data_IF_687042590030
#
_entry.id   IF_687042590030
#
_cell.length_a   1.000
_cell.length_b   1.000
_cell.length_c   1.000
_cell.angle_alpha   90.00
_cell.angle_beta   90.00
_cell.angle_gamma   90.00
#
_symmetry.space_group_name_H-M   'P 1'
#
loop_
_entity.id
_entity.type
_entity.pdbx_description
1 polymer ?
#
# COMPACT_ATOMS: atom_id res chain seq x y z
N UNK A 1 45.70 -12.73 -20.53
CA UNK A 1 45.71 -12.06 -21.78
C UNK A 1 44.71 -12.65 -22.14
N UNK A 2 42.91 -12.22 -21.97
CA UNK A 2 42.05 -13.36 -23.00
C UNK A 2 42.02 -13.33 -24.04
N UNK A 3 41.76 -14.45 -24.53
CA UNK A 3 41.87 -14.40 -26.56
C UNK A 3 40.32 -13.46 -26.74
N UNK A 4 39.86 -13.07 -26.24
CA UNK A 4 38.85 -11.76 -26.38
C UNK A 4 39.73 -10.40 -26.73
N UNK A 5 40.11 -9.88 -26.00
CA UNK A 5 41.08 -8.60 -25.92
C UNK A 5 42.36 -9.08 -26.81
N UNK A 6 43.19 -10.21 -27.65
CA UNK A 6 43.82 -9.89 -28.66
C UNK A 6 42.94 -10.11 -29.96
N UNK A 7 41.75 -10.08 -30.34
CA UNK A 7 41.15 -10.57 -31.50
C UNK A 7 40.50 -8.76 -31.46
N UNK A 8 40.27 -8.07 -30.62
CA UNK A 8 40.01 -6.42 -30.47
C UNK A 8 38.66 -6.28 -30.92
N UNK A 9 37.73 -6.67 -30.98
CA UNK A 9 36.62 -7.39 -32.03
C UNK A 9 35.74 -5.45 -32.46
N UNK A 10 36.06 -4.61 -31.57
CA UNK A 10 35.88 -3.22 -32.04
C UNK A 10 36.92 -2.61 -32.52
N UNK A 11 38.13 -2.91 -33.21
CA UNK A 11 38.66 -1.77 -33.76
C UNK A 11 39.05 -2.52 -35.62
N UNK A 12 39.14 -1.66 -36.32
CA UNK A 12 39.64 -1.91 -37.30
C UNK A 12 40.81 -3.66 -37.33
N UNK A 13 40.70 -4.40 -38.27
CA UNK A 13 41.02 -5.73 -38.10
C UNK A 13 42.78 -5.45 -38.65
N UNK A 14 42.94 -4.52 -39.11
CA UNK A 14 44.64 -4.27 -38.95
C UNK A 14 45.17 -3.42 -38.00
N UNK A 15 44.40 -3.20 -36.66
CA UNK A 15 44.85 -2.39 -35.57
C UNK A 15 45.03 -3.49 -34.34
N UNK A 16 44.51 -4.71 -35.10
CA UNK A 16 44.60 -5.34 -33.76
C UNK A 16 45.91 -6.10 -33.53
N UNK A 17 46.43 -7.15 -32.51
CA UNK A 17 47.78 -7.24 -32.12
C UNK A 17 47.88 -8.44 -32.58
N UNK A 18 46.76 -9.49 -32.64
CA UNK A 18 46.98 -10.61 -33.28
C UNK A 18 47.23 -11.05 -34.53
N UNK A 19 46.56 -9.40 -35.76
CA UNK A 19 46.75 -9.75 -36.65
C UNK A 19 48.44 -9.07 -37.16
N UNK A 20 49.19 -7.98 -35.98
CA UNK A 20 50.28 -7.74 -36.31
C UNK A 20 51.27 -8.44 -36.26
N UNK A 21 51.04 -9.56 -35.22
CA UNK A 21 51.93 -10.63 -34.90
C UNK A 21 51.81 -11.91 -36.11
N UNK A 22 50.73 -11.90 -36.43
CA UNK A 22 50.62 -12.95 -37.32
C UNK A 22 51.23 -12.49 -38.55
N UNK A 23 51.75 -11.02 -38.70
CA UNK A 23 52.65 -10.44 -39.82
C UNK A 23 53.91 -10.74 -39.43
N UNK A 24 54.41 -10.00 -38.26
CA UNK A 24 56.03 -9.39 -37.70
C UNK A 24 56.02 -11.13 -37.22
N UNK A 25 55.59 -12.24 -36.43
CA UNK A 25 56.15 -13.07 -36.40
C UNK A 25 56.76 -14.27 -37.68
N UNK A 26 56.09 -14.17 -38.88
CA UNK A 26 57.24 -15.13 -39.52
C UNK A 26 58.08 -14.21 -40.59
N UNK A 27 57.68 -12.88 -40.50
CA UNK A 27 58.85 -12.05 -41.02
C UNK A 27 60.09 -12.20 -40.24
N UNK A 28 59.97 -11.70 -38.72
CA UNK A 28 61.06 -11.99 -37.54
C UNK A 28 61.68 -13.35 -37.39
N UNK A 29 61.00 -13.97 -37.93
CA UNK A 29 61.75 -15.46 -37.93
C UNK A 29 62.58 -15.88 -39.30
N UNK A 30 61.96 -15.20 -40.43
CA UNK A 30 62.46 -15.26 -41.64
C UNK A 30 63.81 -14.39 -41.70
N UNK A 31 63.67 -13.22 -41.02
CA UNK A 31 64.79 -12.47 -40.12
C UNK A 31 66.07 -13.08 -39.77
N UNK A 32 65.85 -13.73 -38.98
CA UNK A 32 66.87 -14.14 -37.72
C UNK A 32 67.27 -15.47 -38.34
N UNK A 33 66.66 -16.59 -39.53
CA UNK A 33 66.96 -17.45 -40.02
C UNK A 33 68.16 -16.78 -41.04
N UNK A 34 67.74 -15.52 -41.97
CA UNK A 34 68.38 -14.96 -42.76
C UNK A 34 69.50 -14.55 -42.46
N UNK A 35 70.20 -14.23 -41.19
CA UNK A 35 71.10 -13.25 -40.58
C UNK A 35 72.22 -14.42 -40.02
N UNK A 36 71.00 -15.83 -39.70
CA UNK A 36 71.79 -17.31 -39.18
C UNK A 36 72.87 -17.70 -40.66
N UNK A 37 72.43 -17.46 -41.55
CA UNK A 37 72.81 -17.98 -42.61
C UNK A 37 74.09 -17.00 -43.10
N UNK A 38 74.14 -15.66 -43.11
CA UNK A 38 75.14 -14.78 -43.63
C UNK A 38 76.11 -14.81 -42.47
N UNK A 39 76.09 -15.16 -41.38
CA UNK A 39 77.21 -15.01 -40.13
C UNK A 39 77.98 -16.28 -39.57
N UNK A 40 77.26 -17.57 -40.29
CA UNK A 40 77.78 -19.40 -39.78
C UNK A 40 77.96 -20.13 -40.80
N UNK A 41 79.58 -20.34 -41.23
CA UNK A 41 79.57 -20.95 -42.46
C UNK A 41 79.06 -22.57 -42.46
N UNK A 42 79.22 -23.06 -41.01
CA UNK A 42 78.38 -24.16 -40.24
C UNK A 42 76.48 -24.13 -40.54
N UNK A 43 76.17 -23.24 -40.13
CA UNK A 43 74.52 -23.09 -40.33
C UNK A 43 74.21 -23.14 -41.77
N UNK A 44 75.38 -22.30 -43.00
CA UNK A 44 74.56 -22.01 -44.16
C UNK A 44 75.08 -23.24 -44.66
N UNK A 45 75.97 -24.02 -44.85
CA UNK A 45 76.16 -25.65 -45.10
C UNK A 45 74.79 -26.56 -44.80
N UNK A 46 74.50 -26.58 -43.39
CA UNK A 46 73.45 -27.11 -42.75
C UNK A 46 72.35 -26.82 -43.52
N UNK A 47 72.11 -25.74 -43.78
CA UNK A 47 70.68 -24.62 -44.02
C UNK A 47 70.40 -24.82 -45.70
N UNK A 48 71.72 -24.93 -46.53
CA UNK A 48 71.82 -24.57 -48.23
C UNK A 48 71.70 -26.46 -48.08
N UNK A 49 71.90 -27.60 -47.69
CA UNK A 49 71.07 -28.77 -47.68
C UNK A 49 69.49 -28.72 -47.38
N UNK A 50 69.14 -27.91 -46.93
CA UNK A 50 68.20 -27.75 -46.55
C UNK A 50 67.29 -27.12 -47.58
N UNK A 51 67.64 -26.29 -48.28
CA UNK A 51 67.67 -25.27 -49.02
C UNK A 51 67.25 -25.76 -50.59
N UNK A 52 68.51 -26.31 -50.93
CA UNK A 52 67.98 -27.02 -51.80
C UNK A 52 67.03 -28.26 -51.98
N UNK A 53 66.62 -28.56 -50.58
CA UNK A 53 65.32 -29.47 -50.73
C UNK A 53 64.00 -28.79 -50.52
N UNK A 54 63.50 -27.83 -49.61
CA UNK A 54 62.92 -27.06 -49.69
C UNK A 54 62.61 -25.36 -49.39
N UNK A 55 63.36 -24.49 -50.30
CA UNK A 55 63.30 -23.31 -50.36
C UNK A 55 62.65 -22.68 -48.80
N UNK A 56 63.17 -22.88 -47.33
CA UNK A 56 62.87 -23.34 -46.11
C UNK A 56 62.55 -21.15 -46.04
N UNK A 57 63.18 -20.34 -46.37
CA UNK A 57 63.30 -18.24 -45.54
C UNK A 57 61.98 -18.18 -46.45
N UNK A 58 61.40 -18.16 -47.79
CA UNK A 58 60.07 -17.78 -48.38
C UNK A 58 59.14 -18.55 -48.04
N UNK A 59 59.38 -19.62 -47.65
CA UNK A 59 58.05 -20.83 -47.03
C UNK A 59 57.74 -20.06 -45.68
N UNK A 60 58.73 -19.87 -45.02
CA UNK A 60 58.00 -19.30 -43.57
C UNK A 60 57.52 -18.01 -43.79
N UNK A 61 58.20 -16.67 -44.37
CA UNK A 61 57.76 -15.77 -44.82
C UNK A 61 56.30 -15.70 -45.28
N UNK A 62 56.01 -16.76 -46.32
CA UNK A 62 54.84 -16.64 -47.19
C UNK A 62 53.87 -17.40 -46.04
N UNK A 63 54.08 -18.45 -44.88
CA UNK A 63 53.23 -18.41 -43.52
C UNK A 63 52.11 -16.96 -43.20
N UNK A 64 52.89 -15.68 -43.47
CA UNK A 64 52.12 -14.42 -43.34
C UNK A 64 51.07 -14.13 -43.97
N UNK A 65 50.73 -14.87 -44.97
CA UNK A 65 49.46 -14.77 -46.10
C UNK A 65 48.83 -15.85 -45.38
N UNK A 66 48.73 -17.35 -45.26
CA UNK A 66 47.44 -17.82 -44.47
C UNK A 66 47.40 -17.49 -42.97
N UNK A 67 48.20 -16.59 -42.01
CA UNK A 67 48.06 -16.65 -41.07
C UNK A 67 47.39 -15.28 -40.62
N UNK A 68 47.47 -14.43 -41.60
CA UNK A 68 46.66 -12.82 -42.08
C UNK A 68 45.62 -13.36 -42.18
N UNK A 69 44.96 -14.30 -42.96
CA UNK A 69 43.81 -14.76 -44.22
C UNK A 69 43.14 -15.58 -42.51
N UNK A 70 43.92 -16.26 -41.51
CA UNK A 70 43.12 -16.53 -40.44
C UNK A 70 42.57 -16.02 -39.47
N UNK A 71 43.66 -14.99 -39.45
CA UNK A 71 43.50 -13.88 -38.34
C UNK A 71 42.16 -13.10 -39.19
N UNK A 72 41.86 -13.02 -39.98
CA UNK A 72 41.15 -11.91 -40.86
C UNK A 72 39.48 -12.30 -40.73
N UNK A 73 39.78 -13.71 -40.85
CA UNK A 73 38.26 -14.52 -41.31
C UNK A 73 37.76 -14.42 -39.44
N UNK A 74 38.55 -15.24 -38.57
CA UNK A 74 38.66 -15.09 -37.18
C UNK A 74 37.98 -13.66 -36.04
N UNK A 75 38.33 -12.67 -37.05
CA UNK A 75 38.15 -11.15 -36.70
C UNK A 75 36.67 -11.03 -37.28
N UNK A 76 36.69 -11.33 -38.40
CA UNK A 76 34.98 -11.19 -38.86
C UNK A 76 34.12 -12.00 -38.11
N UNK A 77 34.53 -13.49 -38.41
CA UNK A 77 33.67 -13.92 -37.46
C UNK A 77 33.01 -13.82 -35.79
N UNK A 78 34.33 -13.69 -35.17
CA UNK A 78 34.02 -12.44 -33.67
C UNK A 78 33.38 -11.66 -34.30
N UNK A 79 33.22 -10.48 -34.90
CA UNK A 79 32.35 -9.75 -35.15
C UNK A 79 30.98 -10.06 -35.34
N UNK A 80 30.48 -10.77 -36.10
CA UNK A 80 29.14 -11.41 -36.44
C UNK A 80 28.54 -12.22 -35.49
N UNK A 81 29.38 -12.99 -34.53
CA UNK A 81 28.75 -13.66 -33.33
C UNK A 81 28.49 -12.18 -32.44
N UNK A 82 29.24 -11.22 -32.48
CA UNK A 82 28.68 -10.13 -31.74
C UNK A 82 27.60 -9.14 -32.07
N UNK A 83 27.69 -9.06 -33.64
CA UNK A 83 26.24 -8.08 -34.05
C UNK A 83 24.85 -9.42 -34.00
N UNK A 84 25.09 -10.58 -33.76
CA UNK A 84 24.47 -11.83 -34.01
C UNK A 84 23.51 -11.53 -32.61
N UNK A 85 24.82 -11.88 -31.66
CA UNK A 85 24.19 -11.70 -30.36
C UNK A 85 23.45 -10.00 -29.56
N UNK A 86 23.83 -9.23 -30.34
CA UNK A 86 23.18 -7.97 -30.38
C UNK A 86 22.10 -7.46 -30.99
N UNK A 87 21.57 -8.83 -31.81
CA UNK A 87 20.26 -8.57 -32.61
C UNK A 87 19.52 -9.12 -31.97
N UNK A 88 19.91 -10.35 -31.49
CA UNK A 88 19.18 -11.47 -31.10
C UNK A 88 18.72 -10.89 -29.59
N UNK A 89 19.56 -9.80 -28.45
CA UNK A 89 19.01 -9.35 -27.48
C UNK A 89 18.03 -8.49 -27.87
N UNK A 90 18.40 -7.34 -28.64
CA UNK A 90 17.26 -6.65 -29.21
C UNK A 90 15.42 -6.88 -29.20
N UNK A 91 15.62 -7.98 -30.25
CA UNK A 91 14.46 -8.65 -30.56
C UNK A 91 13.73 -9.12 -29.65
N UNK A 92 14.44 -9.76 -28.32
CA UNK A 92 14.16 -10.11 -27.01
C UNK A 92 13.33 -8.90 -26.62
N UNK A 93 14.01 -7.91 -26.30
CA UNK A 93 13.84 -6.74 -25.94
C UNK A 93 12.10 -6.26 -26.24
N UNK A 94 12.49 -6.25 -27.74
CA UNK A 94 11.07 -6.30 -28.68
C UNK A 94 10.36 -7.00 -28.55
N UNK A 95 10.53 -8.30 -28.43
CA UNK A 95 9.30 -8.99 -27.96
C UNK A 95 8.58 -8.96 -26.87
N UNK A 96 9.32 -8.36 -26.03
CA UNK A 96 9.07 -8.59 -24.50
C UNK A 96 7.51 -7.27 -24.40
N UNK A 97 8.36 -6.35 -25.07
CA UNK A 97 7.35 -4.98 -24.82
C UNK A 97 6.20 -4.85 -25.78
N UNK A 98 6.29 -5.84 -26.84
CA UNK A 98 4.77 -6.44 -27.46
C UNK A 98 4.36 -6.88 -26.72
N UNK A 99 4.95 -7.72 -25.83
CA UNK A 99 3.80 -8.71 -24.87
C UNK A 99 3.09 -8.03 -24.04
N UNK A 100 3.92 -7.20 -23.21
CA UNK A 100 3.16 -6.18 -22.65
C UNK A 100 2.32 -5.59 -23.02
N UNK A 101 2.12 -4.46 -24.08
CA UNK A 101 1.38 -3.77 -24.76
C UNK A 101 0.30 -4.42 -25.43
N UNK A 102 0.16 -5.92 -25.24
CA UNK A 102 -0.62 -7.34 -25.90
C UNK A 102 -1.34 -7.44 -24.12
N UNK A 103 -0.73 -7.57 -23.32
CA UNK A 103 -0.97 -7.79 -21.67
C UNK A 103 -1.85 -6.45 -21.60
N UNK A 104 -1.74 -5.18 -21.59
CA UNK A 104 -2.45 -4.39 -21.16
C UNK A 104 -3.32 -4.28 -21.99
N UNK A 105 -3.73 -4.39 -23.18
CA UNK A 105 -4.67 -4.24 -24.38
C UNK A 105 -5.73 -5.43 -24.08
N UNK A 106 -5.43 -6.73 -23.26
CA UNK A 106 -6.13 -7.97 -23.25
C UNK A 106 -6.52 -7.49 -21.74
N UNK A 107 -5.90 -7.55 -20.74
CA UNK A 107 -6.79 -7.15 -19.14
C UNK A 107 -7.04 -6.18 -19.07
N UNK A 108 -6.41 -5.16 -19.62
CA UNK A 108 -7.21 -3.52 -19.50
C UNK A 108 -8.78 -3.15 -20.44
N UNK A 109 -9.05 -4.37 -21.11
CA UNK A 109 -10.62 -4.59 -21.24
C UNK A 109 -11.51 -6.11 -20.56
N UNK A 110 -10.88 -6.13 -19.78
CA UNK A 110 -11.31 -7.02 -19.15
C UNK A 110 -11.21 -6.63 -17.61
N UNK A 111 -10.70 -5.82 -16.85
CA UNK A 111 -10.95 -4.94 -16.05
C UNK A 111 -12.12 -4.24 -15.67
N UNK A 112 -11.91 -3.33 -17.00
CA UNK A 112 -12.98 -2.37 -16.85
C UNK A 112 -14.28 -3.07 -17.58
N UNK A 113 -14.32 -4.48 -18.35
CA UNK A 113 -16.03 -5.41 -18.08
C UNK A 113 -16.21 -5.78 -17.13
N UNK A 114 -15.29 -6.04 -16.22
CA UNK A 114 -16.04 -7.06 -14.68
C UNK A 114 -15.62 -5.60 -13.42
N UNK A 115 -15.48 -4.40 -13.66
CA UNK A 115 -15.98 -3.41 -12.99
C UNK A 115 -14.73 -3.35 -11.75
N UNK A 116 -13.77 -3.95 -11.79
CA UNK A 116 -12.53 -4.16 -11.19
C UNK A 116 -12.35 -2.87 -10.57
N UNK A 117 -12.12 -2.35 -8.93
CA UNK A 117 -12.10 -1.26 -8.27
C UNK A 117 -10.28 -1.42 -8.05
N UNK A 118 -9.73 -2.56 -7.66
CA UNK A 118 -8.31 -2.54 -6.78
C UNK A 118 -7.55 -1.91 -7.95
N UNK A 119 -7.07 -3.42 -8.27
CA UNK A 119 -6.31 -3.28 -9.61
C UNK A 119 -7.10 -2.50 -11.01
N UNK A 120 -6.26 -1.42 -11.01
CA UNK A 120 -6.52 -0.56 -12.18
C UNK A 120 -5.50 -0.97 -13.85
N UNK A 121 -5.85 0.03 -14.83
CA UNK A 121 -5.21 -0.29 -15.91
C UNK A 121 -3.72 0.24 -16.02
N UNK A 122 -3.71 1.48 -15.17
CA UNK A 122 -2.26 1.64 -14.73
C UNK A 122 -0.92 0.49 -14.02
N UNK A 123 -1.83 -0.58 -13.14
CA UNK A 123 -0.98 -1.22 -12.58
C UNK A 123 -0.50 -2.50 -13.44
N UNK A 124 -1.04 -2.73 -14.76
CA UNK A 124 -0.61 -3.72 -15.97
C UNK A 124 0.66 -3.66 -16.23
N UNK A 125 1.07 -2.47 -16.55
CA UNK A 125 2.76 -2.56 -16.70
C UNK A 125 3.36 -2.94 -15.99
N UNK A 126 2.99 -2.41 -14.83
CA UNK A 126 3.77 -2.57 -13.65
C UNK A 126 4.04 -4.65 -13.14
N UNK A 127 2.83 -4.96 -12.98
CA UNK A 127 2.42 -6.07 -12.90
C UNK A 127 3.20 -7.51 -14.06
N UNK A 128 3.19 -6.69 -14.84
CA UNK A 128 3.43 -7.31 -16.21
C UNK A 128 5.38 -7.53 -16.13
N UNK A 129 5.48 -5.94 -15.54
CA UNK A 129 7.68 -6.08 -15.39
C UNK A 129 7.97 -6.52 -14.06
N UNK A 130 6.88 -7.50 -13.07
CA UNK A 130 7.07 -7.72 -11.98
C UNK A 130 7.19 -9.43 -12.46
N UNK A 131 6.34 -9.69 -12.66
CA UNK A 131 5.92 -11.17 -13.54
C UNK A 131 6.90 -11.61 -14.15
N UNK A 132 7.48 -10.82 -15.47
CA UNK A 132 8.13 -11.50 -16.38
C UNK A 132 9.89 -10.86 -15.62
N UNK A 133 9.75 -10.11 -14.68
CA UNK A 133 10.98 -9.95 -14.16
C UNK A 133 11.80 -8.85 -15.32
N UNK A 134 11.75 -8.00 -15.62
CA UNK A 134 12.27 -7.08 -17.07
C UNK A 134 13.52 -7.02 -17.46
N UNK A 135 14.30 -6.87 -15.86
CA UNK A 135 16.29 -6.93 -15.21
C UNK A 135 16.41 -8.09 -15.85
N UNK A 136 15.86 -9.04 -15.34
CA UNK A 136 16.60 -10.38 -15.47
C UNK A 136 16.74 -11.12 -16.84
N UNK A 137 15.74 -10.49 -17.95
CA UNK A 137 15.35 -11.45 -19.24
C UNK A 137 16.58 -11.48 -19.77
N UNK A 138 17.66 -10.21 -19.72
CA UNK A 138 19.07 -10.26 -20.77
C UNK A 138 19.92 -11.65 -20.13
N UNK A 139 19.92 -11.80 -18.92
CA UNK A 139 20.70 -13.14 -18.06
C UNK A 139 19.84 -14.20 -18.65
N UNK A 140 18.61 -14.26 -18.18
CA UNK A 140 17.43 -15.44 -18.80
C UNK A 140 17.44 -16.07 -20.26
N UNK A 141 18.28 -15.33 -20.89
CA UNK A 141 17.76 -15.17 -22.33
C UNK A 141 16.13 -15.60 -22.91
N UNK A 142 15.63 -15.62 -21.85
CA UNK A 142 14.11 -16.23 -22.59
C UNK A 142 12.75 -15.28 -21.63
N UNK A 143 11.51 -15.18 -21.91
CA UNK A 143 10.65 -14.41 -21.00
C UNK A 143 10.03 -15.38 -20.60
N UNK A 144 9.93 -16.13 -18.84
CA UNK A 144 9.16 -16.71 -18.07
C UNK A 144 8.77 -16.23 -17.57
N UNK A 145 7.40 -16.65 -16.77
CA UNK A 145 7.09 -15.90 -15.35
C UNK A 145 8.32 -16.00 -14.02
N UNK A 146 7.82 -15.18 -13.26
CA UNK A 146 9.04 -15.55 -11.96
C UNK A 146 8.58 -16.94 -11.55
N UNK A 147 9.33 -17.38 -10.76
CA UNK A 147 9.20 -19.10 -10.63
C UNK A 147 8.40 -19.12 -8.69
N UNK A 148 8.85 -18.02 -8.07
CA UNK A 148 8.23 -17.81 -6.77
C UNK A 148 7.05 -17.17 -6.47
N UNK A 149 6.67 -17.13 -7.91
CA UNK A 149 5.17 -15.89 -7.77
C UNK A 149 3.66 -16.68 -7.54
N UNK A 150 3.91 -18.05 -7.34
CA UNK A 150 3.33 -18.76 -6.72
C UNK A 150 2.73 -18.65 -5.56
N UNK A 151 4.09 -19.09 -4.44
CA UNK A 151 4.37 -18.86 -3.42
C UNK A 151 4.00 -17.28 -2.80
N UNK A 152 4.17 -16.88 -3.69
CA UNK A 152 3.86 -15.44 -3.14
C UNK A 152 2.33 -15.20 -3.09
N UNK A 153 1.39 -15.53 -4.07
CA UNK A 153 0.04 -15.67 -4.12
C UNK A 153 -0.43 -16.38 -2.89
N UNK A 154 0.14 -17.82 -2.83
CA UNK A 154 -0.08 -18.24 -1.43
C UNK A 154 -0.40 -18.04 -0.64
N UNK A 155 1.22 -17.32 -0.01
CA UNK A 155 1.30 -16.68 1.17
C UNK A 155 0.45 -15.31 1.59
N UNK A 156 0.13 -14.82 0.59
CA UNK A 156 -0.83 -13.27 0.62
C UNK A 156 -2.51 -13.85 0.93
N UNK A 157 -2.60 -15.02 0.13
CA UNK A 157 -4.53 -15.31 0.15
C UNK A 157 -4.39 -16.37 1.89
N UNK A 158 -3.71 -17.17 2.25
CA UNK A 158 -3.57 -17.91 3.71
C UNK A 158 -3.29 -16.57 4.51
N UNK A 159 -2.28 -16.14 4.60
CA UNK A 159 -2.23 -15.15 5.22
C UNK A 159 -3.48 -14.01 5.71
N UNK A 160 -4.14 -13.88 4.56
CA UNK A 160 -5.26 -12.67 4.81
C UNK A 160 -6.80 -13.86 5.48
N UNK A 161 -6.69 -14.72 4.63
CA UNK A 161 -7.73 -15.81 4.94
C UNK A 161 -7.52 -16.19 6.98
N UNK A 162 -6.23 -16.29 7.17
CA UNK A 162 -5.89 -17.00 8.66
C UNK A 162 -6.49 -15.48 9.62
N UNK A 163 -5.74 -14.32 9.07
CA UNK A 163 -6.55 -13.01 10.01
C UNK A 163 -8.08 -12.85 10.31
N UNK A 164 -8.35 -13.15 8.88
CA UNK A 164 -10.29 -12.86 9.31
C UNK A 164 -10.90 -14.13 10.15
N UNK A 165 -10.17 -15.34 9.98
CA UNK A 165 -10.56 -16.54 10.52
C UNK A 165 -10.13 -15.53 12.03
N UNK A 166 -8.88 -15.91 12.43
CA UNK A 166 -8.22 -15.39 13.69
C UNK A 166 -9.21 -14.12 14.36
N UNK A 167 -9.48 -13.27 13.83
CA UNK A 167 -10.40 -11.88 13.63
C UNK A 167 -11.61 -12.52 14.16
N UNK A 168 -12.19 -13.21 13.43
CA UNK A 168 -14.01 -13.67 13.65
C UNK A 168 -14.09 -14.09 14.91
N UNK A 169 -13.65 -15.75 15.26
CA UNK A 169 -13.13 -16.43 16.16
C UNK A 169 -12.96 -15.98 17.11
N UNK A 170 -11.63 -14.83 17.63
CA UNK A 170 -11.62 -13.71 18.72
C UNK A 170 -12.69 -12.61 18.61
N UNK A 171 -13.31 -12.17 18.17
CA UNK A 171 -14.30 -10.58 17.87
C UNK A 171 -15.65 -11.62 19.25
N UNK A 172 -15.98 -12.80 18.08
CA UNK A 172 -17.54 -13.60 18.17
C UNK A 172 -17.25 -14.17 19.69
N UNK A 173 -16.08 -14.59 20.26
CA UNK A 173 -15.70 -15.18 21.65
C UNK A 173 -15.85 -14.05 22.67
N UNK A 174 -15.24 -12.98 22.54
CA UNK A 174 -14.94 -11.54 23.10
C UNK A 174 -16.60 -11.21 23.21
N UNK A 175 -17.47 -10.89 22.18
CA UNK A 175 -18.82 -10.50 22.20
C UNK A 175 -19.55 -11.53 23.34
N UNK A 176 -20.01 -12.54 23.40
CA UNK A 176 -20.16 -13.70 23.99
C UNK A 176 -19.66 -14.11 25.55
N UNK A 177 -18.47 -13.98 25.89
CA UNK A 177 -17.78 -13.77 27.69
C UNK A 177 -18.02 -12.49 28.02
N UNK A 178 -16.80 -11.35 27.94
CA UNK A 178 -16.62 -10.39 28.49
C UNK A 178 -17.37 -8.70 28.25
N UNK A 179 -17.86 -9.48 27.07
CA UNK A 179 -18.03 -7.91 25.81
C UNK A 179 -17.20 -6.99 26.03
N UNK A 180 -16.13 -6.98 26.14
CA UNK A 180 -15.06 -5.79 26.61
C UNK A 180 -15.21 -5.09 25.17
N UNK A 181 -15.75 -3.92 25.12
CA UNK A 181 -15.40 -2.92 23.78
C UNK A 181 -14.72 -2.42 23.62
N UNK A 182 -13.19 -2.44 24.38
CA UNK A 182 -12.28 -1.95 24.65
C UNK A 182 -11.23 -3.14 23.26
N UNK A 183 -11.58 -4.10 23.79
CA UNK A 183 -10.49 -5.46 23.04
C UNK A 183 -11.25 -5.36 21.89
N UNK A 184 -12.58 -5.39 21.48
CA UNK A 184 -13.29 -5.49 20.74
C UNK A 184 -12.61 -4.28 19.44
N UNK A 185 -12.59 -3.09 19.90
CA UNK A 185 -11.90 -2.26 19.07
C UNK A 185 -10.85 -2.62 18.81
N UNK A 186 -9.88 -2.60 19.90
CA UNK A 186 -8.65 -3.12 19.66
C UNK A 186 -8.17 -3.98 18.32
N UNK A 187 -9.42 -5.33 18.47
CA UNK A 187 -9.25 -6.35 17.30
C UNK A 187 -9.89 -5.23 15.85
N UNK A 188 -10.70 -4.62 15.52
CA UNK A 188 -11.12 -4.10 14.97
C UNK A 188 -10.11 -3.18 14.14
N UNK A 189 -9.12 -2.58 15.29
CA UNK A 189 -8.13 -1.85 14.63
C UNK A 189 -6.74 -2.91 14.23
N UNK A 190 -6.64 -3.59 15.07
CA UNK A 190 -5.29 -4.46 14.08
C UNK A 190 -5.87 -5.28 13.11
N UNK A 191 -7.26 -5.86 13.05
CA UNK A 191 -7.70 -6.13 11.33
C UNK A 191 -7.46 -5.18 10.28
N UNK A 192 -7.78 -4.45 10.12
CA UNK A 192 -7.41 -3.07 9.34
C UNK A 192 -5.84 -2.90 8.63
N UNK A 193 -5.18 -3.02 9.76
CA UNK A 193 -3.62 -2.60 10.17
C UNK A 193 -2.98 -3.87 9.20
N UNK A 194 -3.14 -5.24 9.96
CA UNK A 194 -2.78 -6.54 9.37
C UNK A 194 -3.35 -7.24 7.81
N UNK A 195 -4.58 -6.74 7.58
CA UNK A 195 -4.68 -6.20 6.41
C UNK A 195 -4.31 -5.56 5.17
N UNK A 196 -4.21 -4.29 5.30
CA UNK A 196 -3.28 -3.38 5.20
C UNK A 196 -1.65 -3.90 4.54
N UNK A 197 -1.20 -3.77 6.06
CA UNK A 197 0.63 -4.78 5.80
C UNK A 197 -0.07 -5.70 5.28
N UNK A 198 -0.12 -6.40 4.79
CA UNK A 198 -0.49 -8.24 4.21
C UNK A 198 -0.40 -7.75 2.78
N UNK A 199 -1.42 -6.81 2.27
CA UNK A 199 -1.66 -6.20 0.92
C UNK A 199 -0.48 -5.49 0.38
N UNK A 200 0.04 -4.56 1.08
CA UNK A 200 1.19 -3.66 1.23
C UNK A 200 2.47 -4.51 0.21
N UNK A 201 2.84 -5.77 1.45
CA UNK A 201 4.11 -6.50 0.75
C UNK A 201 3.39 -6.95 -0.23
N UNK A 202 2.48 -7.66 -0.38
CA UNK A 202 2.25 -8.56 -1.59
C UNK A 202 1.68 -7.64 -2.76
N UNK A 203 1.52 -6.38 -2.61
CA UNK A 203 1.99 -5.13 -3.89
C UNK A 203 2.92 -5.00 -4.39
N UNK A 204 3.88 -4.89 -3.53
CA UNK A 204 5.37 -4.77 -3.86
C UNK A 204 5.90 -5.77 -4.85
N UNK A 205 5.61 -7.06 -4.46
CA UNK A 205 6.12 -7.99 -5.31
C UNK A 205 5.33 -8.13 -6.46
N UNK A 206 3.83 -8.21 -5.97
CA UNK A 206 3.16 -7.82 -7.42
C UNK A 206 2.96 -6.57 -8.50
N UNK A 207 3.49 -6.22 -8.07
CA UNK A 207 3.58 -4.46 -8.60
C UNK A 207 1.64 -3.68 -8.88
N UNK A 208 1.05 -3.79 -7.88
CA UNK A 208 0.29 -3.24 -7.47
C UNK A 208 0.06 -1.64 -6.67
N UNK A 209 -0.97 -0.49 -6.81
CA UNK A 209 -0.66 0.77 -6.35
C UNK A 209 -0.77 0.25 -4.34
N UNK A 210 0.23 0.98 -3.50
CA UNK A 210 -0.18 1.20 -2.18
C UNK A 210 -1.70 2.12 -1.73
N UNK A 211 -1.86 1.29 -0.47
CA UNK A 211 -3.30 1.94 -0.23
C UNK A 211 -2.88 2.53 1.37
N UNK A 212 -3.38 3.50 1.47
CA UNK A 212 -3.27 4.85 2.55
C UNK A 212 -4.45 3.70 3.64
N UNK A 213 -4.08 3.18 5.06
CA UNK A 213 -4.70 1.91 5.60
C UNK A 213 -5.77 3.02 6.47
N UNK A 214 -5.63 4.17 6.86
CA UNK A 214 -6.70 5.41 7.39
C UNK A 214 -7.93 5.42 6.56
N UNK A 215 -7.54 5.92 5.15
CA UNK A 215 -8.58 6.26 4.24
C UNK A 215 -9.24 4.84 3.52
N UNK A 216 -8.76 3.87 3.61
CA UNK A 216 -9.11 2.51 2.87
C UNK A 216 -10.16 1.76 3.72
N UNK A 217 -11.02 1.85 2.71
CA UNK A 217 -12.42 1.16 2.86
C UNK A 217 -12.19 -0.79 3.07
N UNK A 218 -13.05 -1.24 3.94
CA UNK A 218 -12.38 -2.97 4.36
C UNK A 218 -12.87 -3.49 3.27
N UNK A 219 -14.21 -3.47 2.35
CA UNK A 219 -14.73 -3.95 1.36
C UNK A 219 -13.41 -3.36 0.26
N UNK A 220 -12.76 -2.71 0.04
CA UNK A 220 -11.29 -2.67 -0.99
C UNK A 220 -10.95 -3.44 -0.67
N UNK A 221 -10.11 -3.99 0.33
CA UNK A 221 -9.39 -5.53 1.07
C UNK A 221 -10.13 -6.74 0.27
N UNK A 222 -11.42 -6.79 0.54
CA UNK A 222 -12.13 -8.17 -0.06
C UNK A 222 -12.05 -7.96 -1.28
N UNK A 223 -12.31 -6.40 -2.08
CA UNK A 223 -12.49 -6.77 -3.75
C UNK A 223 -11.28 -6.84 -4.00
N UNK A 224 -9.82 -6.32 -3.71
CA UNK A 224 -8.28 -6.86 -3.88
C UNK A 224 -8.17 -7.86 -3.71
N UNK A 225 -8.77 -9.11 -2.76
CA UNK A 225 -8.28 -10.55 -2.49
C UNK A 225 -8.80 -10.88 -4.08
N UNK A 226 -10.89 -11.19 -4.22
CA UNK A 226 -10.81 -11.64 -5.86
C UNK A 226 -10.26 -10.90 -6.32
N UNK A 227 -9.78 -9.76 -7.13
CA UNK A 227 -9.29 -9.28 -8.43
C UNK A 227 -7.97 -9.78 -8.37
N UNK A 228 -7.16 -10.25 -6.92
CA UNK A 228 -6.45 -11.06 -7.18
C UNK A 228 -6.26 -12.46 -7.09
N UNK A 229 -7.03 -12.99 -6.79
CA UNK A 229 -6.97 -14.08 -7.47
C UNK A 229 -7.88 -14.64 -8.78
N UNK A 230 -8.70 -13.78 -8.78
CA UNK A 230 -9.38 -13.92 -10.59
C UNK A 230 -7.95 -13.79 -11.33
N UNK A 231 -7.28 -12.60 -11.61
CA UNK A 231 -6.29 -12.40 -12.53
C UNK A 231 -5.55 -13.52 -11.96
N UNK A 232 -4.65 -14.00 -10.99
CA UNK A 232 -3.97 -15.33 -10.77
C UNK A 232 -4.34 -16.52 -12.09
N UNK A 233 -5.56 -16.93 -11.90
CA UNK A 233 -6.21 -17.89 -12.30
C UNK A 233 -6.20 -17.42 -13.81
N UNK A 234 -6.94 -16.39 -14.22
CA UNK A 234 -6.00 -16.29 -15.77
C UNK A 234 -5.26 -16.32 -16.51
N UNK A 235 -4.08 -15.37 -15.53
CA UNK A 235 -2.09 -16.15 -15.72
C UNK A 235 -2.24 -17.59 -15.38
N UNK A 236 -2.79 -18.46 -14.91
CA UNK A 236 -2.78 -19.81 -15.02
C UNK A 236 -1.58 -19.86 -13.62
N UNK A 237 -1.23 -18.99 -13.29
CA UNK A 237 -0.31 -19.27 -12.44
C UNK A 237 -0.23 -19.97 -11.35
N UNK A 238 -1.92 -19.58 -10.53
CA UNK A 238 -2.34 -20.90 -9.65
C UNK A 238 -3.87 -21.61 -10.36
N UNK A 239 -3.86 -23.14 -10.07
CA UNK A 239 -4.70 -23.78 -10.43
C UNK A 239 -6.20 -23.37 -9.81
N UNK A 240 -7.25 -23.35 -11.31
CA UNK A 240 -8.62 -22.86 -10.74
C UNK A 240 -9.12 -23.81 -9.98
N UNK A 241 -8.76 -25.03 -9.39
CA UNK A 241 -9.78 -25.86 -8.95
C UNK A 241 -9.82 -25.33 -7.11
N UNK A 242 -10.20 -24.35 -6.58
CA UNK A 242 -10.46 -24.09 -5.09
C UNK A 242 -12.17 -23.27 -4.85
N UNK A 243 -12.71 -23.14 -6.02
CA UNK A 243 -13.93 -22.97 -6.12
C UNK A 243 -14.93 -22.88 -4.36
N UNK A 244 -14.77 -23.88 -3.82
CA UNK A 244 -15.51 -24.16 -2.56
C UNK A 244 -15.09 -23.35 -1.62
N UNK A 245 -13.43 -23.27 -1.83
CA UNK A 245 -12.38 -22.31 -0.45
C UNK A 245 -13.02 -20.90 -0.80
N UNK A 246 -13.17 -20.32 -2.13
CA UNK A 246 -13.33 -19.26 -2.79
C UNK A 246 -14.70 -18.38 -1.96
N UNK A 247 -15.43 -19.50 -1.98
CA UNK A 247 -16.86 -18.99 -1.40
C UNK A 247 -16.90 -18.87 -0.37
N UNK A 248 -16.40 -19.92 0.26
CA UNK A 248 -15.92 -20.55 2.38
C UNK A 248 -15.39 -18.78 2.62
N UNK A 249 -14.60 -18.15 1.95
CA UNK A 249 -14.14 -16.85 1.74
C UNK A 249 -14.85 -15.84 1.69
N UNK A 250 -15.50 -15.95 0.61
CA UNK A 250 -16.68 -14.73 0.55
C UNK A 250 -17.61 -14.87 1.23
N UNK A 251 -18.43 -15.86 1.94
CA UNK A 251 -18.61 -15.61 3.69
C UNK A 251 -18.39 -15.20 4.83
N UNK A 252 -17.14 -15.55 4.83
CA UNK A 252 -16.35 -15.31 5.83
C UNK A 252 -15.59 -13.87 6.32
N UNK A 253 -15.49 -13.73 4.97
CA UNK A 253 -15.29 -11.83 4.78
C UNK A 253 -16.86 -10.87 5.28
N UNK A 254 -17.55 -11.38 4.35
CA UNK A 254 -19.11 -11.13 4.54
C UNK A 254 -19.48 -10.93 5.98
N UNK A 255 -19.27 -12.25 6.60
CA UNK A 255 -19.83 -12.46 7.85
C UNK A 255 -18.66 -10.90 8.91
N UNK A 256 -17.39 -11.04 8.49
CA UNK A 256 -16.89 -10.05 9.29
C UNK A 256 -17.42 -8.18 8.73
N UNK A 257 -17.48 -8.06 8.47
CA UNK A 257 -17.78 -7.23 7.38
C UNK A 257 -19.11 -6.47 8.22
N UNK A 258 -20.40 -7.54 8.51
CA UNK A 258 -21.58 -7.45 8.99
C UNK A 258 -21.26 -6.56 10.70
N UNK A 259 -20.60 -7.73 11.69
CA UNK A 259 -20.00 -8.05 12.32
C UNK A 259 -19.43 -6.50 12.98
N UNK A 260 -18.89 -6.07 11.83
CA UNK A 260 -18.25 -4.80 11.80
C UNK A 260 -19.06 -3.72 12.35
N UNK A 261 -20.12 -4.02 10.68
CA UNK A 261 -21.09 -2.64 11.10
C UNK A 261 -22.18 -2.56 11.73
N UNK A 262 -22.44 -3.90 12.52
CA UNK A 262 -22.92 -4.22 13.52
C UNK A 262 -22.79 -2.86 14.97
N UNK A 263 -21.60 -3.64 15.22
CA UNK A 263 -21.01 -3.40 16.99
C UNK A 263 -20.44 -1.48 16.48
N UNK A 264 -20.51 -0.97 15.56
CA UNK A 264 -20.25 0.57 15.27
C UNK A 264 -21.29 0.97 14.56
N UNK A 265 -22.24 0.66 14.48
CA UNK A 265 -23.63 1.02 13.65
C UNK A 265 -23.45 2.14 12.41
N UNK A 266 -22.56 1.49 11.74
CA UNK A 266 -21.79 2.55 10.35
C UNK A 266 -22.61 1.41 9.21
N UNK A 267 -22.67 2.82 8.09
CA UNK A 267 -22.99 1.77 7.01
C UNK A 267 -21.99 1.34 6.07
N UNK A 268 -21.63 0.29 5.37
CA UNK A 268 -21.02 -0.72 4.62
C UNK A 268 -20.07 0.16 3.64
N UNK A 269 -20.74 1.44 3.41
CA UNK A 269 -20.04 2.38 2.53
C UNK A 269 -18.68 3.25 3.24
N UNK A 270 -19.21 3.54 4.58
CA UNK A 270 -18.08 4.01 5.52
C UNK A 270 -17.23 3.49 6.54
N UNK A 271 -17.01 2.05 6.04
CA UNK A 271 -16.02 1.71 7.03
C UNK A 271 -14.32 1.72 6.70
N UNK A 272 -13.95 2.83 7.35
CA UNK A 272 -12.23 3.00 7.57
C UNK A 272 -12.33 2.98 8.63
N UNK A 273 -10.68 3.03 9.08
CA UNK A 273 -10.33 2.84 10.31
C UNK A 273 -9.97 4.14 10.61
N UNK A 274 -10.13 4.98 10.09
CA UNK A 274 -10.33 6.61 10.24
C UNK A 274 -12.18 6.80 10.81
N UNK A 275 -12.75 6.16 10.74
CA UNK A 275 -14.17 6.59 10.98
C UNK A 275 -14.68 5.75 12.06
N UNK A 276 -13.79 4.42 12.14
CA UNK A 276 -13.61 3.84 13.30
C UNK A 276 -13.37 4.39 14.41
N UNK A 277 -11.94 4.93 14.39
CA UNK A 277 -11.49 5.67 15.49
C UNK A 277 -11.89 6.59 15.75
N UNK A 278 -12.80 7.82 14.71
CA UNK A 278 -13.95 8.81 15.40
C UNK A 278 -14.77 8.31 16.07
N UNK A 279 -15.20 6.99 16.06
CA UNK A 279 -16.86 6.46 16.65
C UNK A 279 -16.13 6.61 18.19
N UNK A 280 -14.61 5.64 18.02
CA UNK A 280 -14.42 5.05 19.24
C UNK A 280 -14.21 6.48 19.80
N UNK A 281 -13.74 7.61 19.51
CA UNK A 281 -13.40 8.75 20.39
C UNK A 281 -14.73 9.74 20.83
N UNK A 282 -15.76 9.13 20.15
CA UNK A 282 -16.79 10.01 20.62
C UNK A 282 -17.20 8.79 21.39
N UNK A 283 -17.18 7.56 21.45
CA UNK A 283 -17.89 6.88 22.70
C UNK A 283 -16.94 7.09 23.75
N UNK A 284 -16.00 7.21 23.96
CA UNK A 284 -14.99 7.96 25.19
C UNK A 284 -15.18 8.85 25.30
N UNK A 285 -15.69 9.59 24.80
CA UNK A 285 -16.27 11.33 25.04
C UNK A 285 -17.47 11.02 25.95
N UNK A 286 -18.23 10.57 25.21
CA UNK A 286 -19.42 10.35 25.75
C UNK A 286 -19.80 9.21 27.44
N UNK A 287 -18.44 8.48 27.49
CA UNK A 287 -18.74 7.59 28.65
C UNK A 287 -17.64 7.94 29.56
N UNK A 288 -16.64 9.45 29.34
CA UNK A 288 -16.35 10.05 30.27
C UNK A 288 -17.19 11.10 30.59
N UNK A 289 -17.63 11.49 29.54
CA UNK A 289 -19.16 12.53 30.13
C UNK A 289 -19.87 12.25 30.68
N UNK A 290 -20.26 10.89 30.63
CA UNK A 290 -21.43 9.91 31.96
C UNK A 290 -21.34 10.13 32.90
N UNK A 291 -19.43 9.73 33.15
CA UNK A 291 -18.96 9.83 34.45
C UNK A 291 -18.91 10.95 34.90
N UNK A 292 -18.37 11.82 34.69
CA UNK A 292 -17.98 12.93 35.37
C UNK A 292 -18.95 13.91 35.90
N UNK A 293 -18.80 13.90 37.55
CA UNK A 293 -19.43 14.75 37.96
C UNK A 293 -20.07 15.62 38.05
N UNK A 294 -19.64 16.63 36.81
CA UNK A 294 -20.48 17.88 36.42
C UNK A 294 -22.00 17.63 35.52
N UNK A 295 -21.43 16.64 34.78
CA UNK A 295 -22.34 15.99 33.84
C UNK A 295 -23.37 15.03 34.53
N UNK A 296 -23.16 14.68 36.00
CA UNK A 296 -24.37 14.03 36.63
C UNK A 296 -24.76 15.07 37.59
N UNK A 297 -24.32 16.02 38.01
CA UNK A 297 -25.03 17.50 38.17
C UNK A 297 -26.08 17.92 37.13
N UNK A 298 -25.48 18.20 36.19
CA UNK A 298 -26.47 18.47 34.81
C UNK A 298 -27.97 17.60 34.64
N UNK A 299 -27.50 15.78 34.58
CA UNK A 299 -28.27 15.09 33.99
C UNK A 299 -29.46 15.15 35.19
N UNK A 300 -28.92 15.46 37.04
CA UNK A 300 -30.14 15.48 37.51
C UNK A 300 -30.69 16.63 37.10
N UNK A 301 -30.36 17.81 37.41
CA UNK A 301 -31.35 19.10 37.19
C UNK A 301 -32.12 18.73 35.84
N UNK A 302 -31.62 18.14 34.87
CA UNK A 302 -32.48 18.63 33.39
C UNK A 302 -33.79 16.58 33.89
N UNK A 303 -33.52 16.05 34.83
CA UNK A 303 -34.42 14.99 35.41
C UNK A 303 -35.07 15.54 36.57
N UNK A 304 -34.78 16.30 36.79
CA UNK A 304 -35.71 17.58 37.88
C UNK A 304 -36.48 18.39 37.12
N UNK A 305 -36.51 18.82 35.67
CA UNK A 305 -36.78 19.34 34.89
C UNK A 305 -38.13 18.71 34.16
N UNK A 306 -37.25 17.48 33.52
CA UNK A 306 -38.74 16.71 32.82
C UNK A 306 -39.67 16.22 33.66
N UNK A 307 -39.21 16.07 35.39
CA UNK A 307 -39.87 15.52 36.02
C UNK A 307 -41.61 16.93 36.49
N UNK A 308 -41.16 18.09 36.56
CA UNK A 308 -41.36 19.20 36.23
C UNK A 308 -42.92 20.39 35.15
N UNK A 309 -41.89 19.30 33.80
CA UNK A 309 -42.65 19.97 33.15
C UNK A 309 -43.15 18.89 31.78
N UNK A 310 -43.77 17.90 31.94
CA UNK A 310 -44.15 16.81 31.16
C UNK A 310 -44.41 17.06 29.74
N UNK A 311 -45.12 18.40 29.26
CA UNK A 311 -45.53 18.86 28.18
C UNK A 311 -44.58 18.82 26.93
N UNK A 312 -43.66 19.42 27.45
CA UNK A 312 -42.45 20.96 26.55
C UNK A 312 -40.94 20.03 26.39
N UNK A 313 -40.18 18.91 26.58
CA UNK A 313 -38.84 18.88 26.58
C UNK A 313 -39.41 17.11 25.52
N UNK A 314 -39.43 16.95 24.68
CA UNK A 314 -38.51 15.97 23.74
C UNK A 314 -37.05 15.43 24.14
N UNK A 315 -36.92 14.47 24.63
CA UNK A 315 -35.55 13.46 24.55
C UNK A 315 -34.17 14.52 24.58
N UNK A 316 -33.02 13.98 25.39
CA UNK A 316 -32.07 14.43 26.04
C UNK A 316 -31.46 13.62 24.91
N UNK A 317 -30.53 14.44 23.83
CA UNK A 317 -29.66 13.97 23.00
C UNK A 317 -28.13 14.67 23.53
N UNK A 318 -27.40 13.95 23.77
CA UNK A 318 -26.14 14.30 23.59
C UNK A 318 -25.39 14.18 22.64
N UNK A 319 -24.08 15.58 21.94
CA UNK A 319 -23.71 15.46 20.93
C UNK A 319 -22.25 16.24 21.22
N UNK A 320 -21.23 15.92 20.33
CA UNK A 320 -19.91 16.51 20.01
C UNK A 320 -20.11 18.10 19.77
N UNK A 321 -19.33 19.03 20.17
CA UNK A 321 -19.52 20.28 19.85
C UNK A 321 -18.53 19.83 18.27
N UNK A 322 -18.74 20.87 17.94
CA UNK A 322 -17.61 21.16 16.69
C UNK A 322 -15.49 21.45 17.11
N UNK A 323 -15.87 21.50 18.44
CA UNK A 323 -14.24 22.28 18.73
C UNK A 323 -13.88 20.78 19.20
N UNK A 324 -14.61 19.09 18.99
CA UNK A 324 -14.05 17.60 19.52
C UNK A 324 -13.73 17.44 21.00
N UNK A 325 -13.80 18.75 21.63
CA UNK A 325 -13.45 18.47 23.40
C UNK A 325 -14.41 18.86 24.16
N UNK A 326 -15.60 19.53 23.79
CA UNK A 326 -16.75 19.48 24.95
C UNK A 326 -17.98 18.89 24.17
N UNK A 327 -18.28 18.55 25.26
CA UNK A 327 -20.40 17.87 24.63
C UNK A 327 -21.50 19.38 25.36
N UNK A 328 -22.23 19.21 24.05
CA UNK A 328 -23.23 19.56 24.47
C UNK A 328 -24.45 18.93 24.55
N UNK A 329 -25.31 19.23 25.00
CA UNK A 329 -27.10 18.56 25.47
C UNK A 329 -27.89 19.41 24.39
N UNK A 330 -28.44 18.87 23.43
CA UNK A 330 -30.35 19.17 22.67
C UNK A 330 -31.09 18.98 23.84
N UNK A 331 -31.97 20.10 23.92
CA UNK A 331 -33.23 19.74 24.39
C UNK A 331 -33.88 20.20 23.51
N UNK A 332 -34.99 19.33 22.22
CA UNK A 332 -35.74 19.57 21.67
C UNK A 332 -37.06 20.29 22.13
N UNK A 333 -37.48 21.09 21.54
CA UNK A 333 -38.66 21.60 22.01
C UNK A 333 -39.70 20.87 21.10
N UNK A 334 -41.19 21.67 21.15
CA UNK A 334 -42.34 20.72 20.66
C UNK A 334 -42.31 21.86 18.85
N UNK A 335 -40.88 22.50 18.59
CA UNK A 335 -40.76 23.20 17.41
C UNK A 335 -39.45 22.26 17.07
N UNK A 336 -38.76 21.49 15.80
CA UNK A 336 -37.93 20.91 15.40
C UNK A 336 -37.07 21.97 14.70
N UNK A 337 -37.20 23.18 14.74
CA UNK A 337 -35.76 23.80 13.94
C UNK A 337 -35.66 24.29 14.98
N UNK A 338 -35.95 24.41 16.53
CA UNK A 338 -35.50 24.97 17.64
C UNK A 338 -35.58 24.20 19.05
N UNK A 339 -34.00 24.34 19.24
CA UNK A 339 -33.53 23.38 20.47
C UNK A 339 -32.50 24.59 21.25
N UNK A 340 -32.64 23.49 22.47
CA UNK A 340 -31.80 24.42 23.39
C UNK A 340 -30.27 23.83 23.42
N UNK A 341 -29.07 24.30 23.52
CA UNK A 341 -28.11 24.34 23.06
C UNK A 341 -27.37 24.25 24.60
N UNK A 342 -26.93 23.33 25.41
CA UNK A 342 -26.25 23.73 26.66
C UNK A 342 -24.43 23.18 26.48
N UNK A 343 -23.99 24.12 27.44
CA UNK A 343 -22.13 23.54 26.93
C UNK A 343 -21.86 24.01 27.93
N UNK A 344 -20.36 23.19 28.38
CA UNK A 344 -19.64 23.69 29.30
C UNK A 344 -18.61 24.81 28.87
N UNK A 345 -18.80 26.09 29.96
CA UNK A 345 -17.46 26.76 29.53
C UNK A 345 -16.67 26.66 30.91
N UNK A 346 -15.50 26.41 30.84
CA UNK A 346 -14.08 26.19 31.56
C UNK A 346 -13.50 27.61 31.53
N UNK A 347 -12.70 27.70 33.26
CA UNK A 347 -12.04 28.78 33.45
C UNK A 347 -11.66 29.52 32.28
N UNK A 348 -11.88 30.86 31.89
CA UNK A 348 -11.12 31.92 31.35
C UNK A 348 -11.15 33.43 32.43
N UNK A 349 -10.16 33.69 32.60
CA UNK A 349 -9.86 35.06 33.48
C UNK A 349 -10.71 35.11 35.04
N UNK A 350 -10.25 34.16 35.61
CA UNK A 350 -10.99 34.02 37.07
C UNK A 350 -12.80 34.12 37.10
N UNK A 351 -13.44 33.54 36.17
CA UNK A 351 -14.75 32.92 36.45
C UNK A 351 -14.85 32.17 36.58
N UNK A 352 -16.20 31.77 37.93
CA UNK A 352 -16.26 30.20 38.20
C UNK A 352 -16.39 29.42 36.75
N UNK A 353 -16.32 27.98 36.85
CA UNK A 353 -16.92 26.74 35.39
C UNK A 353 -18.48 27.63 35.44
N UNK A 354 -18.67 27.42 33.65
CA UNK A 354 -20.25 27.71 33.96
C UNK A 354 -21.04 26.89 32.77
N UNK A 355 -22.57 26.63 33.48
CA UNK A 355 -22.94 25.72 32.24
C UNK A 355 -24.06 26.97 31.25
N UNK A 356 -23.56 27.11 30.14
CA UNK A 356 -24.20 28.15 29.26
C UNK A 356 -25.37 27.34 28.51
N UNK A 357 -26.87 27.95 28.63
CA UNK A 357 -27.75 27.49 27.87
C UNK A 357 -28.13 28.47 26.63
N UNK A 358 -27.95 27.95 25.52
CA UNK A 358 -28.05 29.00 24.25
C UNK A 358 -29.38 29.04 23.66
N UNK A 359 -29.98 29.46 23.05
CA UNK A 359 -31.26 28.99 22.06
C UNK A 359 -31.06 30.18 21.04
N UNK A 360 -30.76 29.81 19.73
CA UNK A 360 -30.11 31.27 18.54
C UNK A 360 -28.97 31.96 18.95
N UNK A 361 -29.04 33.19 19.18
CA UNK A 361 -28.44 33.78 19.35
C UNK A 361 -27.98 34.61 20.78
N UNK A 362 -29.04 33.92 22.21
CA UNK A 362 -29.49 34.37 23.22
C UNK A 362 -28.68 33.46 24.05
N UNK A 363 -28.24 33.34 25.01
CA UNK A 363 -27.16 32.73 25.92
C UNK A 363 -27.41 33.22 27.60
N UNK A 364 -27.69 32.14 28.30
CA UNK A 364 -27.70 32.48 29.90
C UNK A 364 -26.81 31.39 30.49
N UNK A 365 -26.19 32.13 31.64
CA UNK A 365 -25.30 30.90 31.97
C UNK A 365 -25.57 30.72 33.97
N UNK A 366 -25.42 29.68 34.56
CA UNK A 366 -25.18 29.04 35.44
C UNK A 366 -23.81 28.90 36.39
N UNK A 367 -23.48 29.42 37.05
CA UNK A 367 -21.94 29.09 37.37
C UNK A 367 -22.18 27.98 38.58
N UNK A 368 -21.16 27.31 38.03
CA UNK A 368 -20.78 25.59 38.49
C UNK A 368 -19.18 26.24 40.24
N UNK A 369 -20.15 25.52 41.17
CA UNK A 369 -19.26 25.73 42.44
C UNK A 369 -18.68 24.16 42.97
N UNK A 370 -17.25 24.13 43.38
CA UNK A 370 -17.09 22.34 43.68
C UNK A 370 -17.08 22.43 45.02
N UNK A 371 -17.67 21.91 45.61
CA UNK A 371 -18.31 21.34 47.12
C UNK A 371 -17.66 20.17 47.89
N UNK A 372 -16.89 19.68 48.17
CA UNK A 372 -16.99 18.41 49.27
C UNK A 372 -16.29 17.67 47.54
N UNK A 373 -15.71 17.46 46.61
CA UNK A 373 -15.85 16.55 45.43
C UNK A 373 -16.74 16.45 45.02
N UNK A 374 -17.97 17.27 45.09
CA UNK A 374 -19.19 17.14 44.24
C UNK A 374 -19.30 18.65 43.28
N UNK A 375 -19.88 19.09 42.29
CA UNK A 375 -20.22 20.06 41.89
C UNK A 375 -21.63 20.49 42.15
N UNK A 376 -21.90 22.24 42.92
CA UNK A 376 -23.18 22.54 42.73
C UNK A 376 -23.29 23.72 42.33
N UNK A 377 -24.57 24.02 41.74
CA UNK A 377 -25.24 25.10 40.57
C UNK A 377 -25.16 26.07 41.03
N UNK A 378 -24.99 26.33 42.92
CA UNK A 378 -24.83 27.77 43.18
C UNK A 378 -24.52 27.72 44.67
N UNK A 379 -24.25 28.61 45.15
CA UNK A 379 -23.71 27.99 46.96
C UNK A 379 -25.07 28.34 48.00
N UNK A 380 -25.98 27.89 47.26
CA UNK A 380 -27.33 27.64 48.36
C UNK A 380 -28.88 28.04 47.87
N UNK A 381 -29.52 27.14 48.02
CA UNK A 381 -30.79 26.56 47.27
C UNK A 381 -31.29 27.65 46.49
N UNK A 382 -32.01 28.70 47.10
CA UNK A 382 -32.30 30.10 47.25
C UNK A 382 -31.86 30.52 46.04
N UNK A 383 -30.33 30.64 45.93
CA UNK A 383 -29.83 31.33 44.68
C UNK A 383 -30.28 30.27 42.98
N UNK A 384 -30.11 29.31 43.52
CA UNK A 384 -30.56 28.19 42.38
C UNK A 384 -31.67 28.38 42.18
N UNK A 385 -32.74 28.28 42.74
CA UNK A 385 -34.44 28.41 42.46
C UNK A 385 -34.23 29.80 41.82
N UNK A 386 -33.95 31.08 42.32
CA UNK A 386 -33.77 32.19 41.40
C UNK A 386 -33.28 31.89 39.93
N UNK A 387 -31.84 31.42 39.81
CA UNK A 387 -31.16 31.30 38.54
C UNK A 387 -32.26 30.31 37.60
N UNK A 388 -32.73 29.53 38.03
CA UNK A 388 -33.62 28.21 37.39
C UNK A 388 -34.82 28.75 36.89
N UNK A 389 -35.22 30.02 37.75
CA UNK A 389 -36.64 30.63 37.61
C UNK A 389 -36.21 31.96 36.25
N UNK A 390 -34.93 32.34 36.28
CA UNK A 390 -34.43 32.87 35.62
C UNK A 390 -33.97 32.47 34.14
N UNK A 391 -33.42 31.25 33.73
CA UNK A 391 -33.36 30.46 32.86
C UNK A 391 -34.37 29.60 32.13
N UNK A 392 -35.53 29.50 33.19
CA UNK A 392 -36.72 29.21 32.60
C UNK A 392 -37.94 30.31 32.32
N UNK A 393 -37.68 31.89 32.69
CA UNK A 393 -37.99 32.53 31.84
C UNK A 393 -37.32 33.16 30.95
N UNK A 394 -35.72 32.56 30.63
CA UNK A 394 -35.23 32.86 29.40
C UNK A 394 -35.68 31.69 28.17
N UNK A 395 -36.06 30.32 28.35
CA UNK A 395 -36.96 29.45 27.87
C UNK A 395 -38.16 29.95 26.84
N UNK A 396 -38.59 30.35 28.10
CA UNK A 396 -40.19 30.94 27.57
C UNK A 396 -39.98 32.13 26.73
N UNK A 397 -39.59 32.88 27.08
CA UNK A 397 -39.49 34.39 26.48
C UNK A 397 -39.17 34.08 24.74
N UNK A 398 -37.87 33.40 24.27
CA UNK A 398 -37.11 32.95 23.56
C UNK A 398 -37.98 31.50 22.70
N UNK A 399 -39.17 30.87 23.17
CA UNK A 399 -39.81 29.63 22.74
C UNK A 399 -41.33 30.07 22.20
N UNK A 400 -41.29 31.22 22.28
CA UNK A 400 -43.17 32.20 21.85
C UNK A 400 -44.09 31.35 22.56
N UNK A 401 -43.92 30.35 23.79
CA UNK A 401 -45.19 29.44 24.34
C UNK A 401 -46.00 30.76 24.50
N UNK A 402 -46.96 30.71 23.87
CA UNK A 402 -48.40 31.17 24.25
C UNK A 402 -48.96 31.05 25.72
N UNK A 403 -48.48 31.56 26.77
CA UNK A 403 -49.13 31.30 27.91
C UNK A 403 -50.52 30.92 28.26
N UNK A 404 -50.96 29.73 27.91
CA UNK A 404 -52.14 29.59 28.58
C UNK A 404 -52.05 30.12 30.33
N UNK A 405 -53.04 30.93 30.26
CA UNK A 405 -53.21 31.11 31.68
C UNK A 405 -54.12 30.42 32.09
#
# INVERSE_FOLDING_TARGET
MKYEDLVAKDKDVFTTPLFKLSILVPCCLALIVGFGISYNDSFSSWLGSLWATMKLPIALASLSLPLATWVIANHRSAQLLKSAKLQESKRLVETYLEQEAFFERVYGRKLVSAGWEYITKEDLPVIHAQLYEFESIQTKNNISPRSDMSSILDAYFNNTRKLLWDFYELFAKEKEQENNSFQMDDYCQQLFEKLNYTLMVFASEFGTRHLKVEATKLSLYLTAYFEIYNLSGELKIRPADFQDVLDEDFETFNAVINIIIEHYQLHDGDITLERLLQSIEIRNVVRFFAGDAKSQTVNNLLKSWAENFPDSIEGLHVFPVDDGKHLSLKLWTNDPDVFIKVKFEQEIDEKPDSIVFSINATQISIPLQQHEGSFRLCENDKQLSKKLDSVMTFIYDNLNFEVVR
#
